data_IF_092384061967
#
_entry.id   IF_092384061967
#
_cell.length_a   1.000
_cell.length_b   1.000
_cell.length_c   1.000
_cell.angle_alpha   90.00
_cell.angle_beta   90.00
_cell.angle_gamma   90.00
#
_symmetry.space_group_name_H-M   'P 1'
#
loop_
_entity.id
_entity.type
_entity.pdbx_description
1 polymer ?
#
# COMPACT_ATOMS: atom_id res chain seq x y z
N UNK A 1 12.81 -37.29 13.93
CA UNK A 1 12.09 -37.32 15.37
C UNK A 1 13.19 -37.40 16.14
N UNK A 2 13.91 -36.57 16.72
CA UNK A 2 14.56 -36.88 18.45
C UNK A 2 15.18 -35.26 18.83
N UNK A 3 14.30 -35.09 20.10
CA UNK A 3 14.44 -34.17 20.83
C UNK A 3 15.78 -34.89 21.75
N UNK A 4 15.98 -33.68 21.91
CA UNK A 4 16.90 -34.63 23.46
C UNK A 4 17.71 -33.84 24.36
N UNK A 5 18.11 -32.46 24.55
CA UNK A 5 18.45 -31.92 25.76
C UNK A 5 19.28 -32.81 26.61
N UNK A 6 20.74 -32.72 27.03
CA UNK A 6 20.96 -32.80 28.35
C UNK A 6 22.83 -32.22 28.41
N UNK A 7 22.94 -31.32 29.78
CA UNK A 7 24.19 -30.46 29.65
C UNK A 7 24.30 -31.64 31.21
N UNK A 8 25.44 -31.86 31.53
CA UNK A 8 26.19 -32.14 33.27
C UNK A 8 27.31 -31.23 33.35
N UNK A 9 27.07 -30.53 34.14
CA UNK A 9 28.09 -29.10 35.09
C UNK A 9 28.69 -29.96 36.35
N UNK A 10 30.48 -29.87 36.67
CA UNK A 10 30.82 -29.97 37.66
C UNK A 10 32.59 -30.03 37.08
N UNK A 11 32.86 -29.02 37.51
CA UNK A 11 33.77 -28.43 38.80
C UNK A 11 34.44 -29.59 39.13
N UNK A 12 35.48 -28.17 39.47
CA UNK A 12 37.17 -28.28 40.21
C UNK A 12 38.19 -29.20 40.48
N UNK A 13 39.00 -29.61 40.06
CA UNK A 13 40.60 -29.08 41.09
C UNK A 13 41.79 -29.16 39.95
N UNK A 14 42.45 -27.47 40.18
CA UNK A 14 43.18 -27.10 41.33
C UNK A 14 44.99 -27.39 40.45
N UNK A 15 45.71 -26.68 40.27
CA UNK A 15 47.19 -26.43 40.07
C UNK A 15 48.30 -27.06 39.23
N UNK A 16 48.83 -26.19 38.57
CA UNK A 16 50.17 -26.72 38.58
C UNK A 16 50.83 -25.29 37.40
N UNK A 17 50.85 -24.36 37.68
CA UNK A 17 52.00 -23.35 37.80
C UNK A 17 52.91 -22.94 36.52
N UNK A 18 52.97 -21.09 36.34
CA UNK A 18 53.13 -20.73 35.77
C UNK A 18 55.16 -20.90 35.29
N UNK A 19 55.15 -20.68 33.92
CA UNK A 19 56.08 -18.93 34.19
C UNK A 19 55.54 -18.71 33.08
N UNK A 20 55.93 -17.22 33.01
CA UNK A 20 55.95 -16.27 32.30
C UNK A 20 56.96 -16.01 31.65
N UNK A 21 57.16 -15.80 30.31
CA UNK A 21 58.34 -15.27 29.47
C UNK A 21 57.60 -13.61 28.98
N UNK A 22 58.44 -12.98 29.49
CA UNK A 22 58.44 -11.56 29.34
C UNK A 22 59.79 -11.60 28.16
N UNK A 23 60.16 -11.60 27.35
CA UNK A 23 61.36 -10.60 25.87
C UNK A 23 60.81 -9.15 25.66
N UNK A 24 61.06 -8.46 26.06
CA UNK A 24 60.69 -7.06 25.81
C UNK A 24 61.87 -6.96 23.84
N UNK A 25 61.26 -6.01 23.36
CA UNK A 25 62.08 -4.81 22.82
C UNK A 25 60.89 -4.56 21.15
N UNK A 26 60.28 -3.87 21.12
CA UNK A 26 60.81 -2.62 20.63
C UNK A 26 58.90 -1.20 20.56
N UNK A 27 58.88 -0.67 21.55
CA UNK A 27 57.93 0.09 21.21
C UNK A 27 58.41 1.13 19.90
N UNK A 28 57.39 1.02 19.07
CA UNK A 28 57.32 2.33 17.98
C UNK A 28 56.10 3.14 18.47
N UNK A 29 55.95 3.54 19.44
CA UNK A 29 54.88 4.47 19.38
C UNK A 29 55.28 5.48 18.19
N UNK A 30 54.99 5.62 17.05
CA UNK A 30 54.41 6.73 16.38
C UNK A 30 53.37 7.63 16.92
N UNK A 31 54.05 8.17 17.68
CA UNK A 31 52.68 9.57 18.15
C UNK A 31 53.24 10.56 16.77
N UNK A 32 52.21 10.79 16.23
CA UNK A 32 51.82 11.90 15.09
C UNK A 32 49.97 11.69 15.68
N UNK A 33 49.66 12.01 16.99
CA UNK A 33 48.55 12.61 16.99
C UNK A 33 48.54 13.89 17.25
N UNK A 34 48.21 14.36 15.99
CA UNK A 34 47.62 16.02 15.88
C UNK A 34 46.47 16.02 15.87
N UNK A 35 46.06 16.16 16.99
CA UNK A 35 44.79 16.44 18.03
C UNK A 35 43.35 16.91 17.13
N UNK A 36 43.48 16.48 15.48
CA UNK A 36 41.92 16.90 14.61
C UNK A 36 41.07 16.59 15.97
N UNK A 37 40.09 17.74 16.24
CA UNK A 37 39.10 17.47 17.13
C UNK A 37 37.96 16.00 16.71
N UNK A 38 37.95 14.96 17.73
CA UNK A 38 36.99 14.17 17.18
C UNK A 38 35.91 14.32 16.14
N UNK A 39 35.28 15.05 15.74
CA UNK A 39 34.23 15.42 15.00
C UNK A 39 34.85 15.01 14.06
N UNK A 40 35.85 16.03 13.53
CA UNK A 40 36.45 16.08 12.09
C UNK A 40 37.03 14.81 11.10
N UNK A 41 37.57 13.76 12.32
CA UNK A 41 37.93 12.23 12.43
C UNK A 41 36.39 11.58 12.03
N UNK A 42 35.30 11.97 12.82
CA UNK A 42 34.04 11.36 12.61
C UNK A 42 33.65 11.68 11.18
N UNK A 43 33.64 12.75 10.66
CA UNK A 43 32.95 13.67 9.27
C UNK A 43 33.76 13.01 8.36
N UNK A 44 35.24 12.75 8.22
CA UNK A 44 35.97 12.02 7.34
C UNK A 44 35.44 10.83 7.35
N UNK A 45 35.03 10.03 8.50
CA UNK A 45 34.76 8.78 8.25
C UNK A 45 33.66 8.55 7.20
N UNK A 46 32.67 9.33 7.76
CA UNK A 46 30.98 9.31 7.03
C UNK A 46 31.09 9.89 5.94
N UNK A 47 32.50 10.49 5.43
CA UNK A 47 32.44 10.93 3.95
C UNK A 47 32.82 9.68 2.98
N UNK A 48 33.86 8.48 4.27
CA UNK A 48 34.39 7.42 3.03
C UNK A 48 33.25 7.00 2.81
N UNK A 49 32.26 6.87 4.19
CA UNK A 49 30.90 5.88 3.90
C UNK A 49 29.87 6.05 3.33
N UNK A 50 29.75 7.56 2.36
CA UNK A 50 28.85 7.57 1.56
C UNK A 50 28.77 7.41 0.38
N UNK A 51 30.29 6.56 0.04
CA UNK A 51 29.91 5.93 -1.19
C UNK A 51 29.82 4.45 -1.16
N UNK A 52 29.61 4.22 0.05
CA UNK A 52 29.42 2.82 0.03
C UNK A 52 27.88 2.19 0.13
N UNK A 53 27.97 1.07 -0.37
CA UNK A 53 26.31 0.47 -0.56
C UNK A 53 26.33 -0.02 0.82
N UNK A 54 24.31 0.28 1.54
CA UNK A 54 23.65 0.75 2.31
C UNK A 54 23.70 -0.75 2.89
N UNK A 55 23.94 -2.20 2.44
CA UNK A 55 24.20 -3.13 3.06
C UNK A 55 25.71 -3.31 3.60
N UNK A 56 26.90 -2.83 2.91
CA UNK A 56 28.10 -2.87 3.18
C UNK A 56 28.60 -2.26 4.56
N UNK A 57 27.96 -0.92 4.78
CA UNK A 57 27.70 0.31 5.44
C UNK A 57 27.31 -0.68 6.72
N UNK A 58 26.04 -1.73 6.58
CA UNK A 58 25.46 -2.22 8.09
C UNK A 58 26.21 -3.63 8.46
N UNK A 59 26.63 -4.45 7.36
CA UNK A 59 27.71 -5.46 7.85
C UNK A 59 29.02 -4.40 8.68
N UNK A 60 29.58 -3.81 8.08
CA UNK A 60 30.48 -2.79 8.72
C UNK A 60 30.29 -2.71 9.93
N UNK A 61 29.02 -1.85 10.05
CA UNK A 61 28.53 -1.70 11.43
C UNK A 61 28.50 -2.47 12.37
N UNK A 62 28.34 -4.02 11.83
CA UNK A 62 28.45 -5.18 12.99
C UNK A 62 29.97 -6.17 13.03
N UNK A 63 30.56 -5.57 12.33
CA UNK A 63 32.06 -5.48 12.33
C UNK A 63 32.93 -5.09 13.44
N UNK A 64 32.35 -3.48 13.74
CA UNK A 64 32.82 -3.14 14.41
C UNK A 64 32.74 -2.60 16.17
N UNK A 65 33.69 -2.47 16.67
CA UNK A 65 33.32 -2.66 18.34
C UNK A 65 31.88 -1.48 18.60
N UNK A 66 31.12 -1.55 19.08
CA UNK A 66 29.83 -0.65 19.42
C UNK A 66 30.65 0.53 20.48
N UNK A 67 29.99 1.57 20.17
CA UNK A 67 30.93 3.21 20.61
C UNK A 67 32.47 3.50 19.93
N UNK A 68 32.89 2.52 19.20
CA UNK A 68 33.50 3.17 18.52
C UNK A 68 33.42 4.37 17.67
N UNK A 69 34.62 5.30 16.89
CA UNK A 69 34.09 6.06 15.41
C UNK A 69 33.85 5.57 14.18
N UNK A 70 34.00 4.35 14.07
CA UNK A 70 33.40 3.64 12.77
C UNK A 70 32.43 3.07 12.92
N UNK A 71 32.03 2.63 14.33
CA UNK A 71 30.62 2.27 14.45
C UNK A 71 29.41 3.24 14.47
N UNK A 72 29.68 4.10 14.95
CA UNK A 72 28.98 6.01 15.20
C UNK A 72 28.95 6.64 13.87
N UNK A 73 29.70 6.46 12.71
CA UNK A 73 29.42 6.97 11.41
C UNK A 73 28.85 6.11 10.93
N UNK A 74 29.14 4.46 10.91
CA UNK A 74 28.59 3.56 10.16
C UNK A 74 26.58 3.81 10.64
N UNK A 75 26.53 4.41 11.82
CA UNK A 75 25.38 4.39 12.54
C UNK A 75 24.43 5.68 11.89
N UNK A 76 25.34 6.95 12.14
CA UNK A 76 24.90 7.65 11.80
C UNK A 76 24.47 8.29 10.07
N UNK A 77 25.24 7.09 9.25
CA UNK A 77 25.02 7.85 7.75
C UNK A 77 23.96 6.12 7.74
N UNK A 78 23.40 5.46 8.31
CA UNK A 78 22.48 4.42 8.26
C UNK A 78 21.08 5.05 8.76
N UNK A 79 21.40 6.17 9.63
CA UNK A 79 20.23 6.69 10.49
C UNK A 79 19.68 7.32 9.20
N UNK A 80 20.92 8.67 8.76
CA UNK A 80 20.82 9.73 7.42
C UNK A 80 19.34 9.08 6.54
N UNK A 81 20.01 7.93 6.02
CA UNK A 81 19.48 7.25 4.87
C UNK A 81 18.53 6.31 5.03
N UNK A 82 18.18 6.14 6.07
CA UNK A 82 16.76 5.71 6.78
C UNK A 82 15.84 6.79 6.96
N UNK A 83 16.03 7.74 7.43
CA UNK A 83 15.27 8.88 7.57
C UNK A 83 14.94 9.87 6.15
N UNK A 84 15.87 9.46 5.19
CA UNK A 84 15.34 9.51 3.88
C UNK A 84 14.79 9.36 3.12
N UNK A 85 14.98 7.87 3.54
CA UNK A 85 13.99 6.56 2.78
C UNK A 85 12.93 6.96 3.51
N UNK A 86 12.35 6.93 4.92
CA UNK A 86 11.17 7.17 5.35
C UNK A 86 10.37 8.92 4.90
N UNK A 87 11.26 9.76 4.85
CA UNK A 87 10.76 11.30 4.29
C UNK A 87 10.25 10.93 2.56
N UNK A 88 10.73 10.20 1.96
CA UNK A 88 10.18 10.09 0.40
C UNK A 88 9.29 9.16 0.06
N UNK A 89 9.10 8.11 1.17
CA UNK A 89 8.04 7.17 1.38
C UNK A 89 6.78 7.70 2.05
N UNK A 90 6.83 8.89 2.97
CA UNK A 90 5.77 9.85 3.81
C UNK A 90 5.88 10.94 2.40
N UNK A 91 6.22 11.48 1.65
CA UNK A 91 5.93 12.63 0.75
C UNK A 91 5.27 11.65 -0.33
N UNK A 92 5.59 10.29 -1.18
CA UNK A 92 4.84 9.16 -2.11
C UNK A 92 3.61 8.94 -1.32
N UNK A 93 3.63 8.73 -0.21
CA UNK A 93 1.73 8.45 0.65
C UNK A 93 1.39 9.46 0.48
N UNK A 94 1.75 10.81 0.86
CA UNK A 94 0.69 12.17 1.02
C UNK A 94 0.33 11.94 -0.50
N UNK A 95 1.43 11.78 -1.57
CA UNK A 95 0.74 12.26 -2.82
C UNK A 95 -0.10 11.00 -3.26
N UNK A 96 -0.08 9.78 -3.15
CA UNK A 96 -1.29 8.67 -3.47
C UNK A 96 -2.33 9.34 -2.87
N UNK A 97 -2.54 9.35 -1.43
CA UNK A 97 -3.19 9.83 0.01
C UNK A 97 -4.47 10.90 -0.83
N UNK A 98 -3.40 11.96 -1.54
CA UNK A 98 -4.41 13.18 -2.62
C UNK A 98 -5.00 12.58 -3.55
N UNK A 99 -4.45 11.71 -4.21
CA UNK A 99 -5.05 11.29 -5.28
C UNK A 99 -6.22 10.36 -5.30
N UNK A 100 -5.79 9.38 -4.20
CA UNK A 100 -6.74 8.63 -3.59
C UNK A 100 -8.43 9.80 -2.70
N UNK A 101 -8.53 10.68 -2.33
CA UNK A 101 -9.34 11.73 -1.82
C UNK A 101 -10.23 12.15 -3.21
N UNK A 102 -9.49 12.56 -4.21
CA UNK A 102 -9.90 13.11 -5.40
C UNK A 102 -10.51 12.00 -6.29
N UNK A 103 -10.19 10.57 -6.20
CA UNK A 103 -10.82 9.38 -6.41
C UNK A 103 -12.38 9.34 -5.96
N UNK A 104 -12.23 9.57 -4.58
CA UNK A 104 -13.64 9.28 -3.65
C UNK A 104 -14.60 9.90 -4.31
N UNK A 105 -13.92 11.29 -4.22
CA UNK A 105 -14.94 12.85 -4.62
C UNK A 105 -15.81 12.36 -6.14
N UNK A 106 -14.87 11.61 -6.92
CA UNK A 106 -15.17 10.99 -8.42
C UNK A 106 -16.28 10.02 -8.32
N UNK A 107 -15.90 8.94 -7.23
CA UNK A 107 -16.92 7.90 -7.06
C UNK A 107 -18.46 8.52 -6.41
N UNK A 108 -17.92 9.39 -5.66
CA UNK A 108 -19.38 9.80 -5.11
C UNK A 108 -20.20 10.86 -5.91
N UNK A 109 -19.72 11.36 -6.74
CA UNK A 109 -20.97 12.28 -7.88
C UNK A 109 -21.19 11.11 -8.93
N UNK A 110 -20.10 10.09 -8.98
CA UNK A 110 -20.79 9.01 -9.89
C UNK A 110 -21.88 8.43 -9.62
N UNK A 111 -21.98 7.77 -7.97
CA UNK A 111 -23.04 7.53 -7.20
C UNK A 111 -24.01 8.11 -7.29
N UNK A 112 -23.89 9.41 -7.06
CA UNK A 112 -25.43 10.41 -7.29
C UNK A 112 -25.68 10.48 -8.65
N UNK A 113 -24.53 10.17 -9.45
CA UNK A 113 -25.38 10.47 -11.01
C UNK A 113 -26.00 9.16 -11.43
N UNK A 114 -25.53 8.13 -10.65
CA UNK A 114 -25.81 6.73 -10.97
C UNK A 114 -27.47 6.96 -10.47
N UNK A 115 -27.48 7.09 -9.14
CA UNK A 115 -28.53 7.20 -8.71
C UNK A 115 -29.74 7.74 -9.51
N UNK A 116 -29.69 9.29 -9.51
CA UNK A 116 -30.68 9.97 -10.37
C UNK A 116 -30.95 9.09 -12.11
N UNK A 117 -30.05 9.04 -12.48
CA UNK A 117 -30.36 8.16 -13.42
C UNK A 117 -31.35 6.91 -13.54
N UNK A 118 -30.90 5.94 -12.28
CA UNK A 118 -31.71 5.29 -11.96
C UNK A 118 -33.20 5.44 -11.65
N UNK A 119 -33.11 6.65 -11.13
CA UNK A 119 -34.79 7.11 -10.65
C UNK A 119 -35.37 7.37 -11.78
N UNK A 120 -34.90 8.40 -12.61
CA UNK A 120 -35.12 9.10 -14.13
C UNK A 120 -35.70 7.50 -14.96
N UNK A 121 -34.81 6.86 -14.36
CA UNK A 121 -35.51 5.22 -15.55
C UNK A 121 -36.75 5.14 -15.17
N UNK A 122 -37.03 4.77 -13.31
CA UNK A 122 -37.75 4.12 -12.81
C UNK A 122 -38.92 5.10 -13.44
N UNK A 123 -38.91 6.14 -13.20
CA UNK A 123 -40.38 6.97 -13.32
C UNK A 123 -40.37 7.07 -15.31
N UNK A 124 -39.46 6.88 -16.22
CA UNK A 124 -39.62 6.44 -16.92
C UNK A 124 -40.67 5.41 -17.85
N UNK A 125 -40.27 4.17 -16.71
CA UNK A 125 -41.25 3.24 -16.68
C UNK A 125 -42.25 3.41 -16.40
N UNK A 126 -42.45 3.86 -14.92
CA UNK A 126 -44.08 3.93 -14.75
C UNK A 126 -44.54 5.05 -15.47
N UNK A 127 -44.34 5.72 -16.00
CA UNK A 127 -44.91 6.48 -17.25
C UNK A 127 -45.41 5.79 -18.23
N UNK A 128 -44.57 5.12 -18.77
CA UNK A 128 -44.86 4.02 -20.12
C UNK A 128 -45.82 2.91 -19.72
N UNK A 129 -45.45 2.54 -18.61
CA UNK A 129 -46.81 1.29 -17.73
C UNK A 129 -47.69 2.37 -18.03
N UNK A 130 -48.44 3.57 -17.69
CA UNK A 130 -49.06 3.92 -17.38
C UNK A 130 -49.99 4.23 -19.00
N UNK A 131 -48.80 5.02 -19.58
CA UNK A 131 -49.27 5.02 -21.17
C UNK A 131 -49.78 3.58 -21.90
N UNK A 132 -49.14 2.39 -21.32
CA UNK A 132 -49.65 1.05 -22.17
C UNK A 132 -51.24 0.65 -21.83
N UNK A 133 -51.27 1.18 -20.15
CA UNK A 133 -52.46 1.05 -19.71
C UNK A 133 -53.51 1.23 -20.42
N UNK A 134 -53.12 3.11 -20.68
CA UNK A 134 -54.17 3.96 -21.34
C UNK A 134 -54.54 3.38 -23.05
N UNK A 135 -53.10 2.75 -23.25
CA UNK A 135 -52.88 2.11 -24.55
C UNK A 135 -54.07 0.96 -24.82
N UNK A 136 -54.19 -0.29 -23.74
CA UNK A 136 -54.91 -1.59 -24.05
C UNK A 136 -56.51 -0.89 -23.73
N UNK A 137 -56.73 0.38 -22.90
CA UNK A 137 -57.91 0.69 -22.69
C UNK A 137 -58.46 0.77 -24.27
N UNK A 138 -57.75 1.79 -25.29
CA UNK A 138 -58.25 2.47 -26.52
C UNK A 138 -58.35 1.27 -27.39
N UNK A 139 -57.11 0.00 -27.44
CA UNK A 139 -57.20 -1.03 -28.17
C UNK A 139 -58.59 -1.49 -28.06
N UNK A 140 -59.06 -2.29 -26.88
CA UNK A 140 -60.43 -2.33 -26.33
C UNK A 140 -61.94 -1.89 -26.67
N UNK A 141 -61.45 -0.65 -26.81
CA UNK A 141 -62.68 -0.06 -27.53
C UNK A 141 -62.67 0.14 -29.04
N UNK A 142 -61.55 -0.07 -29.75
CA UNK A 142 -61.60 0.17 -31.00
C UNK A 142 -61.99 -0.98 -31.61
N UNK A 143 -61.35 -2.53 -30.63
CA UNK A 143 -61.82 -4.12 -31.36
C UNK A 143 -63.56 -3.83 -31.19
N UNK A 144 -64.18 -3.51 -30.10
CA UNK A 144 -65.57 -3.30 -29.57
C UNK A 144 -66.29 -2.64 -31.03
N UNK A 145 -66.17 -0.99 -31.22
CA UNK A 145 -66.14 -0.59 -32.42
C UNK A 145 -66.42 -1.32 -33.93
N UNK A 146 -65.16 -2.18 -33.82
CA UNK A 146 -65.33 -2.68 -34.87
C UNK A 146 -66.30 -3.92 -35.41
N UNK A 147 -66.24 -4.70 -34.61
CA UNK A 147 -67.17 -5.48 -34.24
C UNK A 147 -68.49 -4.94 -34.75
N UNK A 148 -68.75 -4.22 -34.04
CA UNK A 148 -70.29 -3.45 -33.76
C UNK A 148 -70.64 -3.37 -35.24
N UNK A 149 -69.79 -2.78 -36.29
CA UNK A 149 -69.47 -2.48 -37.35
C UNK A 149 -69.81 -3.47 -38.11
N UNK A 150 -68.94 -4.21 -37.69
CA UNK A 150 -68.40 -6.13 -38.72
C UNK A 150 -70.04 -6.32 -38.52
N UNK A 151 -70.77 -6.48 -37.65
CA UNK A 151 -71.93 -7.34 -37.29
C UNK A 151 -73.13 -6.23 -38.44
N UNK A 152 -73.31 -5.06 -38.36
CA UNK A 152 -74.07 -3.68 -38.97
C UNK A 152 -73.64 -4.23 -40.32
N UNK A 153 -72.79 -4.54 -41.16
CA UNK A 153 -72.63 -4.38 -42.35
C UNK A 153 -73.04 -6.05 -42.75
N UNK A 154 -72.73 -6.98 -41.94
CA UNK A 154 -73.30 -8.52 -42.65
C UNK A 154 -75.10 -7.86 -42.34
N UNK A 155 -75.32 -7.02 -41.29
CA UNK A 155 -76.79 -7.53 -41.21
C UNK A 155 -77.63 -6.67 -42.42
N UNK A 156 -76.90 -5.76 -43.20
CA UNK A 156 -77.21 -4.56 -43.78
C UNK A 156 -77.34 -5.67 -45.40
N UNK A 157 -76.22 -6.62 -45.46
CA UNK A 157 -75.86 -7.44 -46.52
C UNK A 157 -77.30 -8.43 -47.10
N UNK A 158 -77.33 -9.37 -45.51
CA UNK A 158 -78.40 -9.87 -45.71
C UNK A 158 -79.72 -9.59 -45.71
N UNK A 159 -80.13 -8.35 -45.04
CA UNK A 159 -81.33 -7.63 -45.57
C UNK A 159 -81.68 -6.99 -46.76
N UNK A 160 -80.61 -6.49 -47.81
CA UNK A 160 -80.34 -6.22 -49.04
C UNK A 160 -80.59 -7.61 -49.88
N UNK A 161 -80.02 -8.81 -49.66
CA UNK A 161 -80.59 -9.72 -50.57
C UNK A 161 -81.60 -10.72 -50.12
N UNK A 162 -82.40 -10.15 -48.85
CA UNK A 162 -83.95 -10.84 -49.10
C UNK A 162 -85.11 -9.33 -49.59
#
# INVERSE_FOLDING_TARGET
MHFGHLYPARVADTLLSMPVIVSGAKASETKDSEQAPASDKLSALVEVLRNHSYVEIRQRMYDSPPGSPWWTACRAELDLRNGQQFGEAALAMSRTSDKMRASLQHFEQLADTLQQSTKDVADLLRGTQEAGRRLEIAVYVTIGITLVQFFNLIFEIFRRHR
#
